data_IF_517716155011
#
_entry.id   IF_517716155011
#
_cell.length_a   1.000
_cell.length_b   1.000
_cell.length_c   1.000
_cell.angle_alpha   90.00
_cell.angle_beta   90.00
_cell.angle_gamma   90.00
#
_symmetry.space_group_name_H-M   'P 1'
#
loop_
_entity.id
_entity.type
_entity.pdbx_description
1 polymer ?
#
# COMPACT_ATOMS: atom_id res chain seq x y z
N UNK A 1 -3.82 26.19 3.22
CA UNK A 1 -4.20 25.03 3.89
C UNK A 1 -3.94 24.11 2.64
N UNK A 2 -2.51 22.70 3.04
CA UNK A 2 -2.90 22.14 1.73
C UNK A 2 -3.12 20.84 2.60
N UNK A 3 -4.25 20.22 1.33
CA UNK A 3 -4.54 18.16 1.68
C UNK A 3 -3.35 17.46 1.43
N UNK A 4 -3.79 16.66 2.05
CA UNK A 4 -2.47 15.43 2.61
C UNK A 4 -3.66 13.98 2.08
N UNK A 5 -2.48 13.12 1.33
CA UNK A 5 -3.36 11.75 0.68
C UNK A 5 -2.68 11.06 2.09
N UNK A 6 -4.07 9.98 2.36
CA UNK A 6 -3.75 8.93 3.69
C UNK A 6 -2.81 8.14 2.91
N UNK A 7 -1.57 8.06 3.19
CA UNK A 7 -1.01 6.69 2.11
C UNK A 7 -1.15 5.51 1.95
N UNK A 8 -1.67 4.89 2.97
CA UNK A 8 -2.15 3.50 3.25
C UNK A 8 -3.40 3.16 2.52
N UNK A 9 -4.44 3.73 2.41
CA UNK A 9 -5.56 4.32 1.91
C UNK A 9 -5.16 4.42 0.38
N UNK A 10 -4.04 4.91 0.70
CA UNK A 10 -3.98 5.23 -0.87
C UNK A 10 -3.37 4.31 -2.10
N UNK A 11 -2.39 3.54 -1.30
CA UNK A 11 -1.51 2.42 -1.76
C UNK A 11 -2.62 1.05 -1.95
N UNK A 12 -3.64 0.71 -0.85
CA UNK A 12 -4.60 0.08 -1.04
C UNK A 12 -5.35 0.44 -2.56
N UNK A 13 -6.09 1.37 -2.86
CA UNK A 13 -6.54 1.58 -3.74
C UNK A 13 -5.84 1.48 -5.05
N UNK A 14 -4.71 1.66 -5.48
CA UNK A 14 -3.59 1.30 -6.07
C UNK A 14 -3.76 -0.15 -6.33
N UNK A 15 -3.29 -0.66 -5.29
CA UNK A 15 -3.19 -2.45 -5.08
C UNK A 15 -4.39 -2.71 -5.81
N UNK A 16 -5.96 -2.73 -5.51
CA UNK A 16 -6.96 -3.21 -5.48
C UNK A 16 -7.23 -2.51 -7.14
N UNK A 17 -6.76 -1.78 -7.98
CA UNK A 17 -7.34 -1.94 -9.33
C UNK A 17 -5.47 -2.26 -10.31
N UNK A 18 -4.53 -2.95 -9.90
CA UNK A 18 -3.94 -3.87 -10.28
C UNK A 18 -2.62 -1.97 -10.86
N UNK A 19 -2.96 -0.81 -10.52
CA UNK A 19 -2.32 0.63 -10.40
C UNK A 19 -0.68 0.52 -10.10
N UNK A 20 0.36 1.09 -10.63
CA UNK A 20 1.18 1.51 -10.10
C UNK A 20 1.32 3.25 -9.98
N UNK A 21 2.25 3.91 -8.93
CA UNK A 21 2.41 5.23 -9.14
C UNK A 21 2.61 5.67 -10.57
N UNK A 22 3.11 5.30 -11.56
CA UNK A 22 2.82 5.66 -13.15
C UNK A 22 2.04 5.24 -13.58
N UNK A 23 1.33 4.21 -13.36
CA UNK A 23 -0.02 4.06 -14.55
C UNK A 23 -0.83 5.23 -14.04
N UNK A 24 -0.91 5.83 -12.68
CA UNK A 24 -2.22 6.76 -12.07
C UNK A 24 -1.70 8.47 -12.43
N UNK A 25 0.11 8.57 -12.53
CA UNK A 25 0.26 9.67 -12.70
C UNK A 25 -0.39 10.16 -14.47
N UNK A 26 0.14 8.86 -15.30
CA UNK A 26 -0.19 8.65 -17.03
C UNK A 26 -2.16 8.93 -16.78
N UNK A 27 -2.58 8.76 -15.97
CA UNK A 27 -4.05 8.69 -16.14
C UNK A 27 -4.29 10.00 -15.23
N UNK A 28 -3.75 10.52 -14.32
CA UNK A 28 -4.06 11.81 -13.87
C UNK A 28 -3.23 13.18 -14.58
N UNK A 29 -3.01 12.39 -15.62
CA UNK A 29 -1.73 13.56 -16.46
C UNK A 29 -1.45 14.64 -15.40
N UNK A 30 -0.49 14.31 -14.94
CA UNK A 30 0.67 14.68 -13.32
C UNK A 30 2.12 13.92 -13.62
N UNK A 31 2.89 14.64 -13.34
CA UNK A 31 3.80 14.25 -13.01
C UNK A 31 4.31 13.35 -12.35
N UNK A 32 5.20 12.08 -12.86
CA UNK A 32 5.24 10.65 -11.55
C UNK A 32 6.10 10.99 -10.53
N UNK A 33 7.11 12.55 -10.02
CA UNK A 33 7.14 12.99 -8.91
C UNK A 33 6.12 13.69 -8.47
N UNK A 34 5.06 14.08 -8.75
CA UNK A 34 3.76 14.33 -8.01
C UNK A 34 3.37 13.07 -7.43
N UNK A 35 3.19 12.59 -7.47
CA UNK A 35 2.46 11.00 -7.12
C UNK A 35 3.50 10.54 -6.00
N UNK A 36 4.90 10.70 -6.40
CA UNK A 36 6.05 10.21 -5.54
C UNK A 36 5.46 11.21 -3.99
N UNK A 37 5.80 12.19 -4.50
CA UNK A 37 5.68 13.14 -3.05
C UNK A 37 4.47 13.38 -2.15
N UNK A 38 3.19 12.95 -3.04
CA UNK A 38 2.17 12.67 -2.42
C UNK A 38 2.11 11.47 -1.35
N UNK A 39 2.85 10.34 -1.80
CA UNK A 39 3.09 9.30 -1.13
C UNK A 39 3.90 9.33 0.19
N UNK A 40 4.61 10.44 0.18
CA UNK A 40 5.85 10.98 1.04
C UNK A 40 4.91 12.25 2.00
N UNK A 41 3.21 11.39 1.95
CA UNK A 41 2.65 12.78 2.42
C UNK A 41 2.62 14.16 2.19
N UNK A 42 3.61 14.49 1.45
CA UNK A 42 3.40 16.06 0.87
C UNK A 42 2.12 16.58 0.88
N UNK A 43 2.07 18.25 0.76
CA UNK A 43 1.07 18.59 1.02
C UNK A 43 0.58 19.15 -0.89
N UNK A 44 -0.69 18.68 -1.42
CA UNK A 44 -1.41 18.79 -2.52
C UNK A 44 -2.56 19.72 -2.56
N UNK A 45 -2.36 20.59 -3.94
CA UNK A 45 -3.90 21.41 -4.36
C UNK A 45 -4.69 20.31 -4.18
N UNK A 46 -6.11 21.33 -4.22
CA UNK A 46 -7.37 20.42 -4.72
C UNK A 46 -7.99 19.86 -6.23
N UNK A 47 -7.04 20.65 -6.90
CA UNK A 47 -7.04 20.64 -8.39
C UNK A 47 -6.33 19.18 -8.76
N UNK A 48 -5.13 19.15 -7.38
CA UNK A 48 -4.19 17.64 -7.74
C UNK A 48 -4.98 16.54 -7.65
N UNK A 49 -6.06 16.78 -6.32
CA UNK A 49 -7.04 15.52 -5.83
C UNK A 49 -7.73 15.50 -6.54
N UNK A 50 -8.44 16.31 -7.59
CA UNK A 50 -9.32 16.04 -8.38
C UNK A 50 -9.09 15.22 -9.37
N UNK A 51 -7.61 15.71 -10.16
CA UNK A 51 -7.42 14.95 -11.13
C UNK A 51 -6.75 13.47 -10.57
N UNK A 52 -6.51 12.96 -9.23
CA UNK A 52 -6.13 12.01 -8.88
C UNK A 52 -7.46 11.05 -8.65
N UNK A 53 -8.59 11.58 -8.22
CA UNK A 53 -9.41 10.69 -7.98
C UNK A 53 -10.48 10.42 -9.08
N UNK A 54 -10.58 11.41 -10.31
CA UNK A 54 -11.42 10.98 -11.45
C UNK A 54 -9.73 9.91 -12.00
N UNK A 55 -9.00 9.80 -11.93
CA UNK A 55 -8.29 8.89 -12.24
C UNK A 55 -8.35 7.53 -11.78
N UNK A 56 -8.29 7.52 -10.69
CA UNK A 56 -8.68 6.34 -9.29
C UNK A 56 -10.20 5.69 -10.29
N UNK A 57 -11.52 6.53 -10.76
CA UNK A 57 -12.47 6.10 -11.38
C UNK A 57 -12.38 5.42 -12.66
N UNK A 58 -11.06 6.07 -13.17
CA UNK A 58 -11.37 5.66 -14.69
C UNK A 58 -10.13 4.27 -14.76
N UNK A 59 -9.79 4.02 -13.61
CA UNK A 59 -9.37 2.79 -13.43
C UNK A 59 -10.07 1.65 -12.94
N UNK A 60 -10.65 0.51 -13.69
CA UNK A 60 -11.64 -0.22 -12.52
C UNK A 60 -11.05 -0.87 -11.84
N UNK A 61 -11.54 -1.49 -10.52
CA UNK A 61 -11.48 -2.69 -9.74
C UNK A 61 -11.47 -3.63 -9.73
N UNK A 62 -9.88 -4.28 -10.04
CA UNK A 62 -10.04 -5.80 -9.78
C UNK A 62 -11.17 -6.90 -9.24
N UNK A 63 -12.13 -7.07 -9.45
CA UNK A 63 -12.37 -8.33 -8.35
C UNK A 63 -11.79 -9.07 -7.83
N UNK A 64 -11.82 -9.53 -6.43
CA UNK A 64 -10.99 -10.67 -5.99
C UNK A 64 -9.50 -10.54 -6.04
N UNK A 65 -8.93 -9.15 -6.49
CA UNK A 65 -7.63 -8.63 -6.21
C UNK A 65 -7.56 -8.61 -4.71
N UNK A 66 -8.09 -8.07 -3.70
CA UNK A 66 -7.97 -8.06 -2.16
C UNK A 66 -7.49 -10.13 -1.45
N UNK A 67 -8.04 -10.71 -2.29
CA UNK A 67 -7.85 -12.07 -2.03
C UNK A 67 -6.46 -12.59 -2.24
N UNK A 68 -6.04 -12.30 -3.52
CA UNK A 68 -4.39 -12.48 -3.89
C UNK A 68 -3.67 -11.58 -3.09
N UNK A 69 -3.72 -10.35 -3.33
CA UNK A 69 -2.99 -9.49 -2.43
C UNK A 69 -2.83 -10.00 -1.01
N UNK A 70 -1.82 -9.96 -0.13
CA UNK A 70 -1.59 -9.77 1.36
C UNK A 70 -1.80 -8.63 2.01
N UNK A 71 -2.62 -8.42 2.51
CA UNK A 71 -2.53 -7.10 2.96
C UNK A 71 -1.57 -6.66 4.18
N UNK A 72 -0.97 -6.05 4.66
CA UNK A 72 0.42 -5.61 5.43
C UNK A 72 0.20 -6.29 6.07
N UNK A 73 -0.95 -6.29 7.52
CA UNK A 73 -1.77 -7.12 8.36
C UNK A 73 -1.61 -8.85 8.26
N UNK A 74 -2.10 -9.15 7.28
CA UNK A 74 -1.38 -10.74 7.30
C UNK A 74 -0.13 -10.81 6.96
N UNK A 75 0.33 -9.95 6.49
CA UNK A 75 1.98 -9.99 6.35
C UNK A 75 2.80 -10.35 7.80
N UNK A 76 2.18 -8.88 8.50
CA UNK A 76 3.29 -8.81 9.90
C UNK A 76 2.71 -9.52 10.91
N UNK A 77 1.31 -10.16 10.64
CA UNK A 77 0.89 -11.54 11.79
C UNK A 77 1.55 -12.60 10.83
N UNK A 78 1.64 -12.84 10.26
CA UNK A 78 2.46 -14.02 9.64
C UNK A 78 4.14 -14.10 10.14
N UNK A 79 4.97 -12.63 9.78
CA UNK A 79 6.34 -12.76 10.12
C UNK A 79 5.99 -13.15 11.70
N UNK A 80 5.70 -12.24 12.60
CA UNK A 80 5.82 -12.61 13.84
C UNK A 80 4.69 -13.84 14.46
N UNK A 81 4.21 -14.55 13.38
CA UNK A 81 3.81 -16.12 13.89
C UNK A 81 5.35 -16.96 13.62
N UNK A 82 5.86 -16.40 12.51
CA UNK A 82 7.29 -16.94 12.55
C UNK A 82 8.04 -17.45 13.36
N UNK A 83 8.08 -15.79 13.69
CA UNK A 83 9.53 -14.94 15.06
C UNK A 83 8.41 -16.36 16.15
N UNK A 84 7.43 -16.31 16.58
CA UNK A 84 7.70 -16.67 17.39
C UNK A 84 7.37 -18.06 17.93
N UNK A 85 7.49 -19.27 16.48
CA UNK A 85 8.01 -20.51 16.19
C UNK A 85 9.27 -20.46 16.50
N UNK A 86 9.82 -19.57 16.31
CA UNK A 86 11.25 -20.33 16.27
C UNK A 86 11.90 -19.77 17.50
N UNK A 87 11.23 -19.07 18.39
CA UNK A 87 12.19 -19.07 19.48
C UNK A 87 11.26 -20.09 20.69
N UNK A 88 9.97 -20.81 20.40
CA UNK A 88 9.90 -22.23 21.00
C UNK A 88 10.78 -23.01 20.45
N UNK A 89 11.47 -22.91 19.35
CA UNK A 89 12.26 -24.06 18.88
C UNK A 89 13.45 -24.32 19.58
N UNK A 90 14.00 -22.87 20.25
CA UNK A 90 15.30 -22.43 20.51
C UNK A 90 15.37 -23.22 22.13
N UNK A 91 13.56 -22.92 22.75
CA UNK A 91 13.87 -23.73 24.13
C UNK A 91 13.78 -25.09 23.98
N UNK A 92 13.68 -25.64 23.00
CA UNK A 92 13.56 -27.30 23.34
C UNK A 92 14.94 -28.09 22.81
N UNK A 93 16.22 -27.37 22.86
CA UNK A 93 17.43 -27.97 22.62
C UNK A 93 18.08 -28.12 23.73
N UNK A 94 18.02 -27.70 24.79
CA UNK A 94 18.95 -28.39 25.90
C UNK A 94 18.45 -29.17 26.85
N UNK A 95 18.80 -30.41 26.49
CA UNK A 95 18.65 -31.30 27.62
C UNK A 95 19.94 -31.52 28.91
N UNK A 96 19.75 -31.23 29.61
CA UNK A 96 20.41 -31.40 30.81
C UNK A 96 21.77 -32.33 30.82
N UNK A 97 22.86 -31.85 31.37
CA UNK A 97 23.89 -32.81 31.70
C UNK A 97 24.32 -32.28 32.93
#
# INVERSE_FOLDING_TARGET
MGLRLDRERFLRELHRRGATAATLACAAHISPNTVTRCLSGAPISQRTLRGIVAALMALPILEGADALLATDMTRNAAAAQAAALAEDADASTNPST
#
